data_IF_656480451945
#
_entry.id   IF_656480451945
#
_cell.length_a   1.000
_cell.length_b   1.000
_cell.length_c   1.000
_cell.angle_alpha   90.00
_cell.angle_beta   90.00
_cell.angle_gamma   90.00
#
_symmetry.space_group_name_H-M   'P 1'
#
loop_
_entity.id
_entity.type
_entity.pdbx_description
1 polymer ?
#
# COMPACT_ATOMS: atom_id res chain seq x y z
N UNK A 1 27.75 10.03 7.82
CA UNK A 1 26.92 8.80 7.30
C UNK A 1 26.10 9.13 5.97
N UNK A 2 26.02 7.95 4.92
CA UNK A 2 25.04 8.37 3.81
C UNK A 2 23.28 8.74 4.85
N UNK A 3 23.33 9.59 4.22
CA UNK A 3 21.72 9.85 5.09
C UNK A 3 20.72 8.90 4.95
N UNK A 4 20.13 8.63 6.14
CA UNK A 4 19.28 7.57 6.21
C UNK A 4 17.81 8.04 5.92
N UNK A 5 17.20 6.91 5.24
CA UNK A 5 15.71 7.12 4.86
C UNK A 5 14.74 7.95 5.99
N UNK A 6 13.97 8.36 5.33
CA UNK A 6 13.10 9.56 5.82
C UNK A 6 11.66 9.17 5.30
N UNK A 7 10.44 9.41 6.28
CA UNK A 7 9.01 9.88 6.13
C UNK A 7 8.90 10.76 4.84
N UNK A 8 8.21 10.57 3.93
CA UNK A 8 8.20 11.73 2.90
C UNK A 8 6.54 12.13 3.00
N UNK A 9 6.16 11.84 3.63
CA UNK A 9 3.99 11.94 3.87
C UNK A 9 3.67 12.01 2.76
N UNK A 10 2.97 13.49 2.38
CA UNK A 10 2.23 13.76 1.12
C UNK A 10 3.15 14.03 -0.21
N UNK A 11 4.11 14.24 -0.10
CA UNK A 11 4.59 15.06 -1.16
C UNK A 11 5.06 14.44 -1.99
N UNK A 12 5.02 14.69 -3.56
CA UNK A 12 4.90 13.70 -4.89
C UNK A 12 6.17 13.00 -4.32
N UNK A 13 6.05 11.37 -4.67
CA UNK A 13 7.60 10.37 -4.51
C UNK A 13 7.42 9.60 -5.73
N UNK A 14 8.57 8.70 -5.92
CA UNK A 14 8.90 7.96 -7.18
C UNK A 14 9.44 6.40 -6.87
N UNK A 15 9.05 5.02 -6.79
CA UNK A 15 9.65 4.33 -6.23
C UNK A 15 10.74 3.79 -7.28
N UNK A 16 12.09 3.69 -6.96
CA UNK A 16 13.05 3.59 -7.74
C UNK A 16 13.39 1.92 -7.33
N UNK A 17 13.05 0.78 -7.36
CA UNK A 17 12.75 -0.42 -7.47
C UNK A 17 14.43 -1.28 -8.37
N UNK A 18 15.17 -1.95 -6.97
CA UNK A 18 16.61 -1.66 -8.10
C UNK A 18 16.91 -3.40 -7.41
N UNK A 19 16.54 -4.82 -8.11
CA UNK A 19 16.76 -5.99 -8.14
C UNK A 19 18.17 -6.67 -8.10
N UNK A 20 18.46 -5.64 -8.66
CA UNK A 20 20.31 -6.07 -8.81
C UNK A 20 21.70 -5.61 -7.91
N UNK A 21 21.10 -4.37 -7.34
CA UNK A 21 21.94 -3.73 -6.05
C UNK A 21 23.00 -2.66 -6.81
N UNK A 22 22.75 -2.35 -7.64
CA UNK A 22 23.77 -1.09 -8.43
C UNK A 22 22.95 -0.39 -9.45
N UNK A 23 21.77 -0.07 -9.58
CA UNK A 23 21.08 1.07 -10.32
C UNK A 23 20.89 2.41 -9.68
N UNK A 24 21.04 2.52 -8.85
CA UNK A 24 20.63 3.33 -7.55
C UNK A 24 21.66 4.49 -8.04
N UNK A 25 23.03 4.74 -8.22
CA UNK A 25 23.90 5.63 -8.92
C UNK A 25 23.04 6.57 -10.37
N UNK A 26 22.33 5.48 -11.28
CA UNK A 26 21.79 6.33 -12.27
C UNK A 26 20.37 6.44 -12.15
N UNK A 27 19.65 5.53 -10.99
CA UNK A 27 17.80 6.75 -10.31
C UNK A 27 18.59 7.86 -9.66
N UNK A 28 19.58 7.88 -9.26
CA UNK A 28 19.66 9.28 -8.44
C UNK A 28 20.78 10.32 -9.36
N UNK A 29 20.87 10.10 -10.56
CA UNK A 29 21.75 10.84 -11.63
C UNK A 29 20.40 11.08 -12.50
N UNK A 30 18.99 10.37 -13.06
CA UNK A 30 17.82 10.67 -13.31
C UNK A 30 17.04 11.74 -12.88
N UNK A 31 17.12 11.91 -11.05
CA UNK A 31 16.54 12.45 -10.23
C UNK A 31 17.20 13.80 -10.01
N UNK A 32 18.26 14.14 -10.06
CA UNK A 32 18.93 15.27 -10.30
C UNK A 32 18.73 16.71 -11.55
N UNK A 33 18.52 15.27 -12.97
CA UNK A 33 18.40 16.02 -13.91
C UNK A 33 16.98 15.86 -14.13
N UNK A 34 15.78 15.63 -13.84
CA UNK A 34 14.22 15.44 -14.22
C UNK A 34 13.76 15.28 -12.85
N UNK A 35 13.97 15.05 -11.85
CA UNK A 35 13.29 14.76 -10.60
C UNK A 35 12.66 16.20 -9.59
N UNK A 36 12.56 16.89 -10.46
CA UNK A 36 12.28 18.19 -9.49
C UNK A 36 11.00 18.58 -9.05
N UNK A 37 10.53 18.50 -7.84
CA UNK A 37 9.31 18.40 -7.41
C UNK A 37 8.83 16.74 -6.89
N UNK A 38 9.73 15.86 -7.09
CA UNK A 38 9.47 14.67 -6.64
C UNK A 38 10.47 13.96 -6.06
N UNK A 39 10.10 13.46 -4.52
CA UNK A 39 11.21 12.20 -3.96
C UNK A 39 11.34 11.37 -4.16
N UNK A 40 12.71 11.24 -3.92
CA UNK A 40 12.82 9.29 -4.07
C UNK A 40 12.84 8.45 -3.67
N UNK A 41 12.21 6.78 -3.57
CA UNK A 41 12.02 6.42 -2.54
C UNK A 41 13.14 4.94 -3.61
N UNK A 42 14.36 5.04 -2.90
CA UNK A 42 16.04 4.17 -3.49
C UNK A 42 15.97 2.54 -3.06
N UNK A 43 15.55 2.49 -1.68
CA UNK A 43 15.63 0.89 -1.44
C UNK A 43 13.77 0.42 -1.26
N UNK A 44 13.68 0.13 -2.43
CA UNK A 44 12.28 -0.26 -2.58
C UNK A 44 12.14 -1.60 -3.58
N UNK A 45 12.04 -2.89 -2.84
CA UNK A 45 11.54 -4.38 -3.33
C UNK A 45 10.43 -5.24 -2.55
N UNK A 46 10.15 -5.66 -2.70
CA UNK A 46 8.91 -6.28 -2.36
C UNK A 46 9.42 -8.34 -2.04
N UNK A 47 9.18 -8.79 -0.77
CA UNK A 47 9.13 -10.15 -0.24
C UNK A 47 9.62 -10.70 -1.26
N UNK A 48 8.69 -10.83 -2.10
CA UNK A 48 8.61 -11.47 -3.42
C UNK A 48 9.88 -11.42 -4.12
N UNK A 49 9.97 -10.13 -4.41
CA UNK A 49 11.61 -9.74 -5.40
C UNK A 49 12.99 -10.59 -4.30
N UNK A 50 12.99 -10.28 -3.11
CA UNK A 50 13.89 -10.36 -2.38
C UNK A 50 14.28 -12.28 -2.21
N UNK A 51 13.15 -12.75 -2.21
CA UNK A 51 13.05 -14.19 -2.47
C UNK A 51 13.70 -14.31 -3.29
N UNK A 52 13.34 -13.87 -4.68
CA UNK A 52 13.53 -14.65 -6.28
C UNK A 52 15.06 -14.01 -6.26
N UNK A 53 15.61 -13.25 -5.61
CA UNK A 53 16.86 -12.63 -6.49
C UNK A 53 17.72 -13.28 -5.25
N UNK A 54 17.25 -13.98 -4.02
CA UNK A 54 18.14 -13.99 -3.12
C UNK A 54 19.00 -12.96 -2.32
N UNK A 55 18.04 -11.87 -2.18
CA UNK A 55 18.79 -10.65 -1.32
C UNK A 55 17.98 -10.77 -0.40
N UNK A 56 18.18 -9.86 0.70
CA UNK A 56 18.00 -9.49 2.16
C UNK A 56 17.48 -8.28 1.98
N UNK A 57 16.77 -7.75 3.13
CA UNK A 57 16.11 -6.48 3.38
C UNK A 57 17.76 -5.65 3.50
N UNK A 58 18.34 -5.60 4.33
CA UNK A 58 19.83 -5.66 4.58
C UNK A 58 20.60 -5.02 3.33
N UNK A 59 20.55 -5.44 2.31
CA UNK A 59 21.27 -5.83 1.35
C UNK A 59 20.35 -4.66 0.42
N UNK A 60 18.93 -4.58 0.16
CA UNK A 60 18.26 -4.02 -0.73
C UNK A 60 18.33 -2.65 0.07
N UNK A 61 18.90 -1.88 1.37
CA UNK A 61 19.18 -1.03 1.93
C UNK A 61 20.36 -0.46 1.66
N UNK A 62 21.72 -1.50 2.11
CA UNK A 62 22.84 -1.13 1.87
C UNK A 62 23.54 -0.50 0.37
N UNK A 63 22.92 -1.31 -0.33
CA UNK A 63 23.30 -1.57 -1.67
C UNK A 63 22.55 0.21 -2.55
N UNK A 64 21.34 0.68 -2.33
CA UNK A 64 20.69 1.56 -2.41
C UNK A 64 21.20 2.89 -1.66
N UNK A 65 21.46 2.91 -0.06
CA UNK A 65 21.91 4.04 0.67
C UNK A 65 23.42 4.28 -0.16
N UNK A 66 24.54 3.24 -0.45
CA UNK A 66 25.47 3.26 -0.86
C UNK A 66 25.52 4.10 -2.22
N UNK A 67 24.70 3.52 -3.36
CA UNK A 67 24.78 4.13 -4.20
C UNK A 67 23.87 5.67 -4.61
N UNK A 68 23.04 5.80 -3.70
CA UNK A 68 22.73 7.25 -3.74
C UNK A 68 23.66 8.12 -3.13
N UNK A 69 24.47 7.48 -2.23
CA UNK A 69 25.70 8.68 -1.80
C UNK A 69 26.90 8.27 -2.70
N UNK A 70 27.58 7.21 -3.18
CA UNK A 70 28.13 7.59 -4.44
C UNK A 70 27.95 8.40 -5.48
N UNK A 71 26.84 8.50 -5.93
CA UNK A 71 25.96 9.19 -7.11
C UNK A 71 26.05 10.75 -6.17
N UNK A 72 26.77 11.42 -4.77
CA UNK A 72 26.90 12.41 -3.99
C UNK A 72 25.00 12.82 -4.15
N UNK A 73 23.69 12.33 -3.84
CA UNK A 73 22.62 12.60 -3.58
C UNK A 73 22.45 12.83 -2.17
N UNK A 74 21.84 14.40 -2.10
CA UNK A 74 22.03 14.57 -0.56
C UNK A 74 20.29 15.48 -0.36
N UNK A 75 19.75 15.14 -0.94
CA UNK A 75 18.24 15.63 -0.49
C UNK A 75 17.38 13.90 0.11
N UNK A 76 16.52 14.52 0.87
CA UNK A 76 15.72 13.61 1.63
C UNK A 76 15.06 12.59 0.17
N UNK A 77 15.37 10.74 1.03
CA UNK A 77 14.49 10.28 0.24
C UNK A 77 13.90 8.80 1.44
N UNK A 78 13.02 8.06 0.57
CA UNK A 78 11.88 6.93 1.76
C UNK A 78 12.67 5.49 1.14
N UNK A 79 12.40 4.56 2.29
CA UNK A 79 12.44 3.06 1.55
C UNK A 79 11.53 2.56 1.96
N UNK A 80 10.98 1.89 0.89
CA UNK A 80 9.76 0.78 0.73
C UNK A 80 9.54 -0.57 1.01
N UNK A 81 9.36 -1.23 1.97
CA UNK A 81 9.36 -2.23 2.09
C UNK A 81 7.98 -3.06 1.54
N UNK A 82 7.87 -3.44 0.34
CA UNK A 82 6.72 -3.30 -0.65
C UNK A 82 6.36 -4.81 -0.43
N UNK A 83 4.71 -4.62 -0.47
CA UNK A 83 4.10 -5.81 -0.69
C UNK A 83 4.27 -6.56 0.43
N UNK A 84 4.09 -6.46 1.69
CA UNK A 84 4.15 -6.68 3.11
C UNK A 84 2.92 -7.31 3.09
N UNK A 85 3.27 -8.64 3.93
CA UNK A 85 1.35 -9.25 4.39
C UNK A 85 2.07 -10.06 5.58
N UNK A 86 2.77 -9.96 6.29
CA UNK A 86 2.88 -10.83 7.23
C UNK A 86 3.80 -9.93 8.65
N UNK A 87 3.73 -9.82 9.64
CA UNK A 87 4.31 -9.39 10.85
C UNK A 87 5.69 -10.00 10.82
N UNK A 88 6.46 -11.14 10.62
CA UNK A 88 7.79 -11.32 10.04
C UNK A 88 8.09 -10.47 8.91
N UNK A 89 7.52 -10.38 8.20
CA UNK A 89 8.21 -9.33 7.18
C UNK A 89 8.53 -7.94 7.25
N UNK A 90 7.39 -7.30 7.92
CA UNK A 90 7.44 -6.19 8.94
C UNK A 90 8.59 -6.17 9.73
N UNK A 91 8.84 -7.01 11.09
CA UNK A 91 10.29 -7.03 11.69
C UNK A 91 11.74 -7.16 10.52
N UNK A 92 10.96 -7.87 9.69
CA UNK A 92 12.90 -7.74 9.63
C UNK A 92 13.41 -6.61 8.49
N UNK A 93 12.21 -5.91 7.93
CA UNK A 93 12.59 -4.36 6.99
C UNK A 93 12.48 -3.63 8.17
N UNK A 94 11.52 -3.52 9.30
CA UNK A 94 11.72 -2.34 10.49
C UNK A 94 13.62 -2.79 10.97
N UNK A 95 13.86 -3.00 11.29
CA UNK A 95 15.12 -3.53 11.84
C UNK A 95 15.88 -2.94 10.95
N UNK A 96 16.33 -3.60 9.77
CA UNK A 96 16.92 -2.54 8.73
C UNK A 96 16.89 -1.26 8.62
N UNK A 97 16.07 -0.61 9.04
CA UNK A 97 15.53 1.04 8.91
C UNK A 97 14.33 1.43 7.80
N UNK A 98 13.61 0.37 7.13
CA UNK A 98 12.65 0.87 5.74
C UNK A 98 11.43 1.96 6.60
N UNK A 99 10.84 2.54 6.09
CA UNK A 99 9.95 3.65 6.75
C UNK A 99 8.46 3.65 6.18
N UNK A 100 8.62 3.27 4.89
CA UNK A 100 7.65 3.12 3.87
C UNK A 100 7.02 1.80 4.09
N UNK A 101 5.95 1.04 4.16
CA UNK A 101 4.95 -0.13 4.41
C UNK A 101 4.23 -0.30 2.93
N UNK A 102 4.26 -1.29 2.71
CA UNK A 102 3.19 -1.16 1.35
C UNK A 102 2.61 -2.98 1.83
N UNK A 103 1.16 -2.45 2.33
CA UNK A 103 0.52 -3.82 2.61
C UNK A 103 -0.30 -4.07 1.96
N UNK A 104 -0.21 -5.51 1.68
CA UNK A 104 -0.62 -6.18 0.31
C UNK A 104 -1.71 -7.20 1.09
N UNK A 105 -3.41 -6.82 1.24
CA UNK A 105 -3.90 -7.29 1.99
C UNK A 105 -5.02 -8.32 0.84
N UNK A 106 -4.68 -8.83 0.11
CA UNK A 106 -4.99 -9.32 -1.23
C UNK A 106 -5.72 -10.80 -1.12
N UNK A 107 -4.79 -11.49 -0.05
CA UNK A 107 -5.17 -12.46 0.09
C UNK A 107 -6.94 -12.71 1.13
N UNK A 108 -6.98 -11.33 1.67
CA UNK A 108 -8.07 -11.37 2.34
C UNK A 108 -9.28 -10.99 1.08
N UNK A 109 -9.34 -10.99 -0.24
CA UNK A 109 -10.15 -10.36 -1.40
C UNK A 109 -11.09 -11.25 -1.77
N UNK A 110 -12.03 -11.30 -1.79
CA UNK A 110 -13.20 -12.43 -2.36
C UNK A 110 -13.01 -11.64 -4.08
N UNK A 111 -12.14 -12.32 -5.35
CA UNK A 111 -11.86 -11.72 -6.39
C UNK A 111 -13.04 -11.63 -7.06
N UNK A 112 -14.04 -12.96 -6.83
CA UNK A 112 -15.17 -13.21 -7.31
C UNK A 112 -16.65 -12.11 -7.32
N UNK A 113 -16.32 -11.28 -6.13
CA UNK A 113 -17.25 -11.27 -5.19
C UNK A 113 -18.45 -9.96 -6.85
N UNK A 114 -17.47 -9.47 -7.21
CA UNK A 114 -18.36 -8.38 -8.96
C UNK A 114 -18.60 -10.21 -10.02
N UNK A 115 -18.63 -11.18 -9.51
CA UNK A 115 -19.41 -11.88 -10.55
C UNK A 115 -20.67 -12.63 -9.61
N UNK A 116 -20.87 -12.09 -8.36
CA UNK A 116 -21.84 -12.64 -7.60
C UNK A 116 -23.23 -11.72 -8.12
N UNK A 117 -24.28 -12.36 -8.17
CA UNK A 117 -25.99 -11.87 -8.20
C UNK A 117 -26.18 -11.21 -6.97
N UNK A 118 -26.86 -10.30 -6.73
CA UNK A 118 -27.59 -9.94 -5.69
C UNK A 118 -27.73 -10.68 -4.26
N UNK A 119 -28.40 -12.10 -4.76
CA UNK A 119 -28.79 -13.01 -3.64
C UNK A 119 -27.76 -13.18 -3.09
N UNK A 120 -27.27 -13.88 -4.32
CA UNK A 120 -25.95 -14.43 -3.51
C UNK A 120 -24.51 -13.66 -2.47
N UNK A 121 -24.42 -12.46 -2.70
CA UNK A 121 -23.84 -11.06 -2.47
C UNK A 121 -24.68 -11.34 -0.74
N UNK A 122 -25.82 -10.76 -1.26
CA UNK A 122 -26.58 -11.00 0.78
C UNK A 122 -26.37 -12.17 1.33
N UNK A 123 -26.56 -13.97 1.06
CA UNK A 123 -25.80 -14.67 1.61
C UNK A 123 -24.70 -14.83 2.06
N UNK A 124 -23.61 -14.09 0.70
CA UNK A 124 -21.86 -14.51 1.64
C UNK A 124 -22.18 -13.33 2.81
N UNK A 125 -22.70 -11.90 2.32
CA UNK A 125 -22.75 -10.79 3.51
C UNK A 125 -23.08 -11.44 4.82
N UNK A 126 -24.23 -12.36 4.84
CA UNK A 126 -24.49 -12.42 5.95
C UNK A 126 -23.55 -13.56 6.74
N UNK A 127 -22.69 -14.75 6.01
CA UNK A 127 -21.72 -15.16 6.42
C UNK A 127 -20.66 -14.35 7.31
N UNK A 128 -20.39 -13.41 7.02
CA UNK A 128 -19.65 -12.45 7.36
C UNK A 128 -19.82 -11.48 8.37
N UNK A 129 -20.70 -11.19 8.82
CA UNK A 129 -21.79 -9.47 8.68
C UNK A 129 -21.25 -9.16 10.28
N UNK A 130 -20.85 -10.21 10.63
CA UNK A 130 -20.53 -9.71 12.43
C UNK A 130 -19.31 -9.52 12.44
N UNK A 131 -18.20 -9.52 11.11
CA UNK A 131 -16.90 -9.12 11.32
C UNK A 131 -16.69 -7.93 10.33
N UNK A 132 -17.88 -6.79 10.06
CA UNK A 132 -18.10 -5.85 9.82
C UNK A 132 -18.84 -4.80 9.85
N UNK A 133 -18.06 -4.36 11.01
CA UNK A 133 -18.83 -3.07 11.65
C UNK A 133 -19.02 -1.80 11.50
N UNK A 134 -18.62 -1.32 9.55
CA UNK A 134 -18.97 -0.38 9.43
C UNK A 134 -19.97 -0.15 8.45
N UNK A 135 -21.15 -0.99 7.70
CA UNK A 135 -21.57 -1.08 7.11
C UNK A 135 -22.73 -0.19 6.51
N UNK A 136 -22.99 -0.40 7.72
CA UNK A 136 -24.19 1.11 8.56
C UNK A 136 -23.40 2.36 8.74
N UNK A 137 -22.52 2.70 8.64
CA UNK A 137 -22.20 3.98 8.54
C UNK A 137 -22.05 4.70 6.89
N UNK A 138 -22.22 3.64 6.03
CA UNK A 138 -22.19 4.01 4.49
C UNK A 138 -24.08 3.65 3.92
N UNK A 139 -24.90 2.34 4.52
CA UNK A 139 -25.99 1.80 3.92
C UNK A 139 -26.83 3.61 3.59
N UNK A 140 -27.48 3.39 2.34
CA UNK A 140 -28.62 4.29 2.07
C UNK A 140 -27.96 5.89 2.01
N UNK A 141 -26.38 6.06 1.75
CA UNK A 141 -26.09 7.72 1.78
C UNK A 141 -25.48 7.63 0.48
N UNK A 142 -25.56 8.74 0.08
CA UNK A 142 -24.72 9.31 -1.46
C UNK A 142 -23.96 10.81 -1.10
N UNK A 143 -22.97 10.41 -1.23
CA UNK A 143 -21.36 11.17 -0.89
C UNK A 143 -20.92 12.44 -2.72
N UNK A 144 -21.28 13.81 -2.51
CA UNK A 144 -20.68 14.19 -3.48
C UNK A 144 -19.94 14.70 -3.16
N UNK A 145 -18.75 14.45 -4.08
CA UNK A 145 -17.31 14.93 -4.30
C UNK A 145 -17.35 16.16 -4.69
N UNK A 146 -16.29 16.92 -4.50
CA UNK A 146 -15.86 18.88 -4.94
C UNK A 146 -15.44 18.12 -6.48
N UNK A 147 -15.31 17.06 -6.80
CA UNK A 147 -15.00 17.04 -8.72
C UNK A 147 -16.27 17.15 -9.08
N UNK A 148 -17.18 16.99 -8.70
CA UNK A 148 -19.04 16.87 -8.99
C UNK A 148 -19.72 15.21 -9.25
N UNK A 149 -18.63 14.73 -9.02
CA UNK A 149 -18.75 12.58 -8.99
C UNK A 149 -19.49 12.59 -7.80
N UNK A 150 -20.79 11.87 -7.69
CA UNK A 150 -21.69 11.32 -6.49
C UNK A 150 -21.34 9.65 -6.51
N UNK A 151 -21.11 9.46 -5.27
CA UNK A 151 -20.86 8.09 -5.28
C UNK A 151 -22.14 7.25 -4.01
N UNK A 152 -23.02 6.47 -4.58
CA UNK A 152 -24.09 5.95 -3.87
C UNK A 152 -24.02 4.58 -3.50
N UNK A 153 -24.52 4.82 -2.42
CA UNK A 153 -24.05 3.36 -0.90
C UNK A 153 -25.57 2.88 -0.66
N UNK A 154 -25.91 2.42 -2.21
CA UNK A 154 -27.09 1.13 -2.17
C UNK A 154 -26.76 -0.18 -1.35
N UNK A 155 -27.77 -0.70 -0.77
CA UNK A 155 -27.75 -2.08 -0.01
C UNK A 155 -26.75 -3.10 -0.70
N UNK A 156 -26.77 -3.21 -1.79
CA UNK A 156 -25.95 -4.28 -2.67
C UNK A 156 -24.35 -3.69 -2.86
N UNK A 157 -24.52 -2.58 -2.87
CA UNK A 157 -23.20 -1.52 -3.03
C UNK A 157 -22.47 -2.14 -2.12
N UNK A 158 -23.36 -1.50 -0.42
CA UNK A 158 -22.22 -1.75 0.41
C UNK A 158 -22.05 -3.54 0.67
N UNK A 159 -22.52 -4.34 0.29
CA UNK A 159 -22.92 -5.49 0.95
C UNK A 159 -21.60 -6.59 0.32
N UNK A 160 -21.53 -5.73 -0.96
CA UNK A 160 -20.70 -6.29 -2.48
C UNK A 160 -19.28 -5.62 -1.97
N UNK A 161 -18.87 -4.77 -1.21
CA UNK A 161 -17.40 -3.72 -0.86
C UNK A 161 -17.42 -4.70 0.62
N UNK A 162 -18.35 -4.97 1.08
CA UNK A 162 -18.23 -5.89 2.65
C UNK A 162 -17.33 -7.33 2.48
N UNK A 163 -18.39 -8.14 1.43
CA UNK A 163 -18.15 -9.22 1.13
C UNK A 163 -16.68 -9.27 -0.10
N UNK A 164 -16.43 -8.24 -1.02
CA UNK A 164 -15.01 -8.37 -1.58
C UNK A 164 -14.00 -7.86 -0.63
N UNK A 165 -13.98 -7.01 0.41
CA UNK A 165 -13.11 -6.40 0.60
C UNK A 165 -12.70 -6.50 2.62
N UNK A 166 -14.10 -6.46 2.99
CA UNK A 166 -14.00 -6.89 4.66
C UNK A 166 -13.12 -7.18 5.09
N UNK A 167 -12.52 -8.86 4.81
CA UNK A 167 -11.23 -9.47 5.51
C UNK A 167 -10.38 -8.71 5.36
N UNK A 168 -10.26 -8.44 4.04
CA UNK A 168 -8.63 -7.53 3.43
C UNK A 168 -8.71 -6.49 4.50
N UNK A 169 -9.49 -5.48 4.61
CA UNK A 169 -9.28 -4.03 5.68
C UNK A 169 -9.05 -4.65 6.84
N UNK A 170 -9.88 -5.85 7.77
CA UNK A 170 -9.71 -5.88 8.82
C UNK A 170 -8.19 -6.64 8.95
N UNK A 171 -7.32 -7.40 7.85
CA UNK A 171 -6.52 -7.50 7.72
C UNK A 171 -5.33 -6.87 7.68
N UNK A 172 -5.16 -5.61 6.68
CA UNK A 172 -4.22 -4.44 6.26
C UNK A 172 -4.66 -3.52 8.04
N UNK A 173 -5.76 -3.60 8.82
CA UNK A 173 -5.27 -2.55 10.01
C UNK A 173 -5.44 -3.68 11.01
N UNK A 174 -5.30 -4.95 10.87
CA UNK A 174 -3.88 -6.11 12.08
C UNK A 174 -2.46 -5.24 11.80
N UNK A 175 -2.09 -5.81 10.63
CA UNK A 175 -0.64 -5.31 10.04
C UNK A 175 -0.46 -3.80 10.44
N UNK A 176 -1.25 -2.84 10.52
CA UNK A 176 -1.24 -1.77 10.36
C UNK A 176 -0.58 -1.72 12.13
N UNK A 177 -1.62 -1.90 12.82
CA UNK A 177 -1.49 -1.73 14.41
C UNK A 177 -0.18 -2.78 14.53
N UNK A 178 0.19 -3.42 14.12
CA UNK A 178 1.83 -4.08 13.98
C UNK A 178 2.92 -3.04 13.74
N UNK A 179 2.56 -2.55 12.52
CA UNK A 179 4.00 -1.90 11.93
C UNK A 179 3.89 -0.23 13.22
N UNK A 180 2.95 0.11 13.64
CA UNK A 180 2.74 0.93 14.74
C UNK A 180 3.12 0.79 16.36
N UNK A 181 3.52 -0.94 16.67
CA UNK A 181 3.68 -1.26 18.01
C UNK A 181 5.39 -1.59 17.60
N UNK A 182 5.75 -2.07 16.50
CA UNK A 182 7.41 -1.79 16.40
C UNK A 182 8.18 -0.91 16.01
N UNK A 183 7.28 0.10 15.17
CA UNK A 183 7.80 1.38 15.25
C UNK A 183 7.89 2.87 16.41
N UNK A 184 6.89 2.16 16.86
CA UNK A 184 6.90 2.66 18.69
C UNK A 184 7.93 2.06 19.91
N UNK A 185 8.65 1.21 19.24
CA UNK A 185 9.35 0.39 20.12
C UNK A 185 10.62 0.84 19.76
N UNK A 186 10.90 1.40 18.22
CA UNK A 186 12.18 1.67 17.45
C UNK A 186 12.12 2.99 18.02
N UNK A 187 11.46 3.74 18.55
CA UNK A 187 11.00 5.23 18.41
C UNK A 187 11.65 5.97 16.76
N UNK A 188 11.05 5.33 15.88
CA UNK A 188 11.04 5.65 14.66
C UNK A 188 9.63 5.95 13.77
N UNK A 189 9.76 6.65 13.03
CA UNK A 189 8.34 7.51 12.33
C UNK A 189 8.66 6.63 11.33
N UNK A 190 7.38 6.43 10.85
CA UNK A 190 7.03 5.22 9.50
C UNK A 190 5.80 6.04 8.71
N UNK A 191 5.17 5.53 7.85
CA UNK A 191 4.28 5.65 6.82
C UNK A 191 4.12 4.34 5.88
N UNK A 192 2.27 4.23 5.81
CA UNK A 192 1.75 3.01 5.01
C UNK A 192 1.16 3.75 4.00
N UNK A 193 1.39 2.67 2.48
CA UNK A 193 0.66 2.57 1.27
C UNK A 193 -0.04 1.33 1.94
N UNK A 194 -1.91 1.33 1.40
CA UNK A 194 -2.27 -0.07 1.70
C UNK A 194 -2.41 0.05 -0.54
N UNK A 195 -1.95 -1.34 -0.63
CA UNK A 195 -2.14 -1.78 -2.32
C UNK A 195 -3.30 -3.03 -2.35
N UNK A 196 -4.42 -2.80 -3.38
CA UNK A 196 -5.64 -3.56 -3.81
C UNK A 196 -5.31 -3.52 -5.07
N UNK A 197 -4.15 -3.40 -5.72
CA UNK A 197 -3.60 -3.55 -7.15
C UNK A 197 -3.95 -4.79 -7.65
N UNK A 198 -3.55 -5.79 -7.01
CA UNK A 198 -3.01 -7.25 -7.24
C UNK A 198 -4.53 -8.28 -7.71
N UNK A 199 -5.46 -7.01 -7.52
CA UNK A 199 -7.23 -8.04 -7.52
C UNK A 199 -7.78 -7.98 -9.06
N UNK A 200 -8.11 -8.89 -9.55
CA UNK A 200 -8.38 -9.28 -10.79
C UNK A 200 -9.66 -8.08 -11.37
N UNK A 201 -10.63 -7.87 -10.87
CA UNK A 201 -11.72 -6.54 -10.82
C UNK A 201 -11.45 -5.60 -10.20
N UNK A 202 -11.77 -4.34 -10.89
CA UNK A 202 -11.42 -3.45 -10.74
C UNK A 202 -12.19 -2.78 -9.38
N UNK A 203 -11.38 -1.44 -8.64
CA UNK A 203 -11.78 -1.22 -7.57
C UNK A 203 -12.58 0.26 -7.69
N UNK A 204 -14.07 0.15 -7.71
CA UNK A 204 -14.80 0.76 -7.48
C UNK A 204 -14.55 1.97 -6.85
N UNK A 205 -15.44 3.31 -7.39
CA UNK A 205 -15.38 4.40 -5.98
C UNK A 205 -15.70 4.24 -4.52
N UNK A 206 -17.03 3.46 -4.79
CA UNK A 206 -18.07 3.12 -2.97
C UNK A 206 -16.59 2.43 -2.25
N UNK A 207 -15.69 1.13 -3.02
CA UNK A 207 -14.78 0.64 -2.60
C UNK A 207 -13.90 1.34 -2.18
N UNK A 208 -13.31 2.16 -2.96
CA UNK A 208 -12.00 2.60 -2.42
C UNK A 208 -12.25 3.58 -1.61
N UNK A 209 -13.87 4.98 -1.83
CA UNK A 209 -14.13 5.50 -0.64
C UNK A 209 -14.11 4.51 0.96
N UNK A 210 -14.83 3.34 1.36
CA UNK A 210 -15.28 2.60 2.15
C UNK A 210 -13.33 2.38 2.48
N UNK A 211 -12.70 1.57 1.88
CA UNK A 211 -11.35 1.22 2.32
C UNK A 211 -10.36 2.00 2.65
N UNK A 212 -10.53 3.67 1.76
CA UNK A 212 -9.67 4.84 2.77
C UNK A 212 -10.26 5.43 4.15
N UNK A 213 -11.69 5.65 3.60
CA UNK A 213 -12.11 5.92 5.27
C UNK A 213 -12.14 5.08 6.48
N UNK A 214 -12.26 3.47 6.17
CA UNK A 214 -12.06 2.64 7.69
C UNK A 214 -10.79 2.10 8.12
N UNK A 215 -9.83 2.37 7.27
CA UNK A 215 -7.98 2.88 7.11
C UNK A 215 -8.25 3.95 8.10
N UNK A 216 -8.07 5.20 7.59
CA UNK A 216 -8.30 6.43 8.38
C UNK A 216 -8.77 6.48 9.66
N UNK A 217 -10.01 5.95 9.75
CA UNK A 217 -11.08 5.70 11.09
C UNK A 217 -10.29 4.75 12.24
N UNK A 218 -9.56 3.95 11.80
CA UNK A 218 -8.86 3.05 12.49
C UNK A 218 -7.57 3.45 12.97
N UNK A 219 -6.91 5.07 12.69
CA UNK A 219 -5.34 4.86 12.86
C UNK A 219 -4.32 4.96 12.50
N UNK A 220 -4.58 4.11 11.11
CA UNK A 220 -4.07 3.99 10.04
C UNK A 220 -2.74 5.13 9.68
N UNK A 221 -1.79 5.35 9.81
CA UNK A 221 -0.77 6.30 9.02
C UNK A 221 -0.52 6.03 7.60
N UNK A 222 -1.95 6.41 6.78
CA UNK A 222 -2.14 5.77 5.71
C UNK A 222 -1.67 7.21 4.56
N UNK A 223 -0.63 7.19 3.55
CA UNK A 223 0.01 8.26 2.63
C UNK A 223 -0.65 7.55 0.94
N UNK A 224 -1.02 6.88 1.49
CA UNK A 224 -1.17 6.40 -0.40
C UNK A 224 -1.82 5.11 -0.33
N UNK A 225 -2.85 4.78 -1.31
CA UNK A 225 -3.67 3.62 -1.63
C UNK A 225 -3.48 3.21 -3.13
N UNK A 226 -2.81 2.46 -3.43
CA UNK A 226 -2.93 1.50 -4.89
C UNK A 226 -3.97 1.09 -5.15
N UNK A 227 -4.95 1.62 -6.32
CA UNK A 227 -5.89 0.57 -6.65
C UNK A 227 -5.82 -0.22 -7.86
N UNK A 228 -7.10 -1.18 -8.14
CA UNK A 228 -6.90 -1.88 -9.56
C UNK A 228 -7.23 -0.79 -10.46
N UNK A 229 -6.49 -0.35 -11.20
CA UNK A 229 -7.51 0.89 -12.34
C UNK A 229 -8.99 -0.09 -13.43
N UNK A 230 -9.17 0.43 -13.76
CA UNK A 230 -9.77 0.12 -14.80
C UNK A 230 -9.42 -0.36 -16.05
N UNK A 231 -8.91 -1.32 -16.90
CA UNK A 231 -8.06 -1.52 -17.72
C UNK A 231 -7.02 -2.60 -17.47
N UNK A 232 -5.47 -2.79 -17.73
CA UNK A 232 -4.63 -4.23 -17.48
C UNK A 232 -3.20 -3.28 -17.53
N UNK A 233 -2.45 -3.44 -15.84
CA UNK A 233 -1.48 -2.82 -15.97
C UNK A 233 -0.05 -3.97 -16.01
N UNK A 234 -0.14 -4.19 -16.80
CA UNK A 234 1.07 -5.58 -17.42
C UNK A 234 2.28 -5.08 -16.80
N UNK A 235 3.12 -5.76 -16.74
CA UNK A 235 4.71 -5.36 -16.34
C UNK A 235 5.31 -5.36 -17.96
N UNK A 236 5.77 -4.29 -18.30
CA UNK A 236 6.91 -3.66 -19.83
C UNK A 236 6.33 -3.21 -20.47
N UNK A 237 4.62 -3.15 -20.39
CA UNK A 237 4.10 -3.04 -21.51
C UNK A 237 3.00 -1.49 -21.34
N UNK A 238 2.98 -0.92 -21.99
CA UNK A 238 1.79 -0.06 -22.29
C UNK A 238 0.25 -0.94 -22.83
#
# INVERSE_FOLDING_TARGET
MPDTPKTLGLEPSFGFGDRIGNATPGHAESMKRAGQGIRAIYPQQSIREMTRTNRTPRQVMDDACNGAAEAGWTDIFGADADHLKTEQDVDVTAEVGFTFFTIDPSDGVDSEADNYDAPTVADKFALNADQISWIDTYRGKTIKLDTGSSIEFDEVTCQRAAVKYGEAINRAVELANYIQSVHTKLDRDYEIELSVDETEQPTTLAEHYIIADQCLQSGMKLVSLANQFVGDFKKGVD
#
